data_IF_421491464866
#
_entry.id   IF_421491464866
#
_cell.length_a   1.000
_cell.length_b   1.000
_cell.length_c   1.000
_cell.angle_alpha   90.00
_cell.angle_beta   90.00
_cell.angle_gamma   90.00
#
_symmetry.space_group_name_H-M   'P 1'
#
loop_
_entity.id
_entity.type
_entity.pdbx_description
1 polymer ?
#
# COMPACT_ATOMS: atom_id res chain seq x y z
N UNK A 1 11.81 -16.11 0.22
CA UNK A 1 11.48 -14.57 0.89
C UNK A 1 12.72 -13.91 0.68
N UNK A 2 12.35 -12.73 0.27
CA UNK A 2 13.60 -11.72 -0.34
C UNK A 2 15.15 -12.01 -0.06
N UNK A 3 15.38 -12.41 1.26
CA UNK A 3 16.32 -12.95 1.64
C UNK A 3 17.02 -13.81 0.82
N UNK A 4 16.11 -15.10 0.13
CA UNK A 4 16.55 -15.98 -0.44
C UNK A 4 17.27 -15.45 -2.17
N UNK A 5 16.82 -14.32 -2.70
CA UNK A 5 17.15 -13.71 -3.99
C UNK A 5 18.51 -12.82 -4.22
N UNK A 6 18.53 -12.36 -2.72
CA UNK A 6 19.62 -11.40 -2.65
C UNK A 6 20.60 -11.69 -1.16
N UNK A 7 22.26 -11.98 -1.57
CA UNK A 7 23.06 -12.53 -0.91
C UNK A 7 23.60 -11.69 0.11
N UNK A 8 23.41 -10.05 -0.13
CA UNK A 8 24.09 -8.57 0.86
C UNK A 8 22.31 -8.51 1.86
N UNK A 9 21.53 -9.09 1.33
CA UNK A 9 20.13 -8.98 2.59
C UNK A 9 19.80 -10.19 3.25
N UNK A 10 20.68 -11.58 2.76
CA UNK A 10 20.89 -12.84 3.63
C UNK A 10 21.65 -12.42 4.49
N UNK A 11 23.37 -11.68 3.95
CA UNK A 11 23.92 -11.22 5.49
C UNK A 11 23.69 -10.78 6.10
N UNK A 12 22.70 -9.80 5.74
CA UNK A 12 22.38 -8.78 6.91
C UNK A 12 21.14 -8.91 8.00
N UNK A 13 21.02 -10.27 7.18
CA UNK A 13 19.66 -11.02 7.95
C UNK A 13 20.29 -12.06 8.76
N UNK A 14 21.22 -12.31 8.63
CA UNK A 14 22.32 -13.24 9.55
C UNK A 14 23.13 -12.99 10.15
N UNK A 15 23.39 -11.14 10.10
CA UNK A 15 24.39 -10.26 11.11
C UNK A 15 23.06 -10.49 12.08
N UNK A 16 21.95 -10.13 11.90
CA UNK A 16 21.00 -9.35 12.83
C UNK A 16 20.37 -10.81 13.50
N UNK A 17 20.27 -11.57 12.98
CA UNK A 17 20.08 -13.34 13.25
C UNK A 17 21.14 -13.64 14.75
N UNK A 18 22.03 -12.71 14.69
CA UNK A 18 23.02 -12.93 15.74
C UNK A 18 23.68 -12.19 16.16
N UNK A 19 22.83 -11.25 16.14
CA UNK A 19 22.50 -10.06 17.39
C UNK A 19 21.50 -10.05 18.23
N UNK A 20 20.11 -10.73 17.50
CA UNK A 20 19.43 -11.03 17.83
C UNK A 20 19.06 -12.31 18.42
N UNK A 21 20.69 -12.92 19.58
CA UNK A 21 20.33 -14.09 19.81
C UNK A 21 19.23 -14.51 20.98
N UNK A 22 18.62 -13.08 21.62
CA UNK A 22 17.38 -13.27 21.95
C UNK A 22 15.88 -13.26 21.40
N UNK A 23 15.56 -14.38 21.71
CA UNK A 23 14.56 -15.02 20.49
C UNK A 23 12.98 -14.06 20.79
N UNK A 24 12.82 -13.43 21.98
CA UNK A 24 11.80 -12.65 22.52
C UNK A 24 12.10 -11.10 21.51
N UNK A 25 13.31 -10.83 21.45
CA UNK A 25 13.40 -9.47 20.60
C UNK A 25 13.14 -9.51 19.34
N UNK A 26 13.52 -10.72 18.42
CA UNK A 26 13.48 -11.06 17.17
C UNK A 26 12.18 -11.24 17.02
N UNK A 27 11.21 -12.05 17.65
CA UNK A 27 9.82 -12.14 17.55
C UNK A 27 9.13 -10.57 18.06
N UNK A 28 9.15 -10.06 18.45
CA UNK A 28 8.50 -8.72 18.85
C UNK A 28 8.99 -7.58 17.73
N UNK A 29 10.34 -7.80 17.12
CA UNK A 29 10.66 -7.02 15.75
C UNK A 29 9.83 -7.80 14.23
N UNK A 30 9.68 -9.06 14.92
CA UNK A 30 8.88 -9.37 13.79
C UNK A 30 7.59 -9.30 13.39
N UNK A 31 6.91 -9.25 14.44
CA UNK A 31 5.47 -8.83 15.20
C UNK A 31 5.41 -7.46 14.67
N UNK A 32 5.98 -6.35 15.16
CA UNK A 32 6.13 -5.12 14.52
C UNK A 32 6.17 -5.08 13.20
N UNK A 33 6.86 -5.77 12.52
CA UNK A 33 7.39 -5.44 10.67
C UNK A 33 5.76 -6.16 10.59
N UNK A 34 5.80 -6.90 11.04
CA UNK A 34 4.24 -7.61 10.14
C UNK A 34 2.95 -7.01 9.88
N UNK A 35 3.00 -6.12 11.29
CA UNK A 35 1.93 -5.18 11.57
C UNK A 35 1.72 -3.61 10.58
N UNK A 36 2.99 -3.48 10.68
CA UNK A 36 3.51 -2.03 9.78
C UNK A 36 2.98 -2.45 8.16
N UNK A 37 3.43 -3.75 7.86
CA UNK A 37 2.86 -4.06 6.57
C UNK A 37 1.79 -3.84 6.11
N UNK A 38 0.72 -4.82 7.47
CA UNK A 38 -0.45 -5.31 7.38
C UNK A 38 -1.24 -3.70 7.21
N UNK A 39 -0.74 -2.32 7.70
CA UNK A 39 -1.30 -1.59 8.04
C UNK A 39 -1.43 -0.61 6.74
N UNK A 40 -0.03 -0.51 6.17
CA UNK A 40 0.68 -0.34 4.58
C UNK A 40 -0.35 -0.95 3.44
N UNK A 41 -0.36 -2.42 3.28
CA UNK A 41 -1.18 -2.95 3.05
C UNK A 41 -2.90 -2.67 2.58
N UNK A 42 -3.08 -2.48 3.96
CA UNK A 42 -4.78 -2.01 4.11
C UNK A 42 -5.12 -0.04 3.76
N UNK A 43 -3.83 0.28 3.76
CA UNK A 43 -3.75 1.80 3.31
C UNK A 43 -3.75 1.99 2.07
N UNK A 44 -2.78 0.89 1.01
CA UNK A 44 -3.05 0.80 -0.38
C UNK A 44 -3.85 0.32 -1.05
N UNK A 45 -4.72 -0.81 -0.44
CA UNK A 45 -6.08 -1.33 -0.67
C UNK A 45 -6.99 -0.53 -0.94
N UNK A 46 -7.07 0.11 0.24
CA UNK A 46 -8.26 1.44 0.03
C UNK A 46 -8.17 2.84 -0.76
N UNK A 47 -6.52 3.19 -0.50
CA UNK A 47 -6.16 4.12 -2.21
C UNK A 47 -6.99 3.64 -3.82
N UNK A 48 -6.61 1.94 -3.74
CA UNK A 48 -6.45 1.28 -5.13
C UNK A 48 -7.96 1.15 -5.41
N UNK A 49 -9.02 1.24 -4.31
CA UNK A 49 -10.74 0.57 -4.39
C UNK A 49 -11.00 2.18 -4.34
N UNK A 50 -10.62 3.03 -4.05
CA UNK A 50 -10.96 4.43 -4.06
C UNK A 50 -10.75 5.02 -5.49
N UNK A 51 -9.43 4.56 -6.14
CA UNK A 51 -9.42 5.22 -7.95
C UNK A 51 -10.38 3.83 -8.18
N UNK A 52 -10.59 2.92 -8.11
CA UNK A 52 -11.79 2.08 -8.97
C UNK A 52 -12.95 2.74 -8.72
N UNK A 53 -13.66 2.69 -7.72
CA UNK A 53 -14.54 3.94 -7.67
C UNK A 53 -15.00 4.75 -8.40
N UNK A 54 -14.12 5.71 -8.26
CA UNK A 54 -13.79 7.11 -9.35
C UNK A 54 -13.74 6.73 -10.45
N UNK A 55 -13.41 6.01 -11.30
CA UNK A 55 -13.60 5.52 -12.40
C UNK A 55 -15.27 5.02 -12.79
N UNK A 56 -15.44 4.23 -12.19
CA UNK A 56 -16.83 3.74 -12.22
C UNK A 56 -18.06 4.86 -11.57
N UNK A 57 -17.83 5.82 -10.71
CA UNK A 57 -18.62 6.88 -11.04
C UNK A 57 -18.20 7.73 -12.06
N UNK A 58 -17.23 8.04 -12.69
CA UNK A 58 -17.03 9.07 -13.80
C UNK A 58 -17.99 8.20 -15.19
N UNK A 59 -17.42 6.96 -15.44
CA UNK A 59 -18.20 5.79 -16.33
C UNK A 59 -20.18 6.21 -16.16
N UNK A 60 -20.26 6.67 -14.51
CA UNK A 60 -21.94 6.22 -14.27
C UNK A 60 -22.38 8.03 -14.76
N UNK A 61 -21.66 8.85 -14.85
CA UNK A 61 -21.73 10.39 -15.46
C UNK A 61 -22.00 10.94 -13.93
N UNK A 62 -21.55 10.40 -13.02
CA UNK A 62 -21.01 11.08 -11.85
C UNK A 62 -19.88 12.62 -12.14
N UNK A 63 -20.56 13.69 -11.51
CA UNK A 63 -19.54 14.82 -11.22
C UNK A 63 -18.28 14.30 -10.46
N UNK A 64 -17.27 15.07 -11.10
CA UNK A 64 -15.73 14.86 -10.25
C UNK A 64 -15.70 14.89 -9.18
N UNK A 65 -16.89 16.51 -8.46
CA UNK A 65 -16.66 17.17 -6.72
C UNK A 65 -17.50 15.73 -5.98
N UNK A 66 -18.59 15.32 -6.71
CA UNK A 66 -19.04 14.00 -5.94
C UNK A 66 -18.46 12.63 -5.92
N UNK A 67 -17.98 12.37 -6.84
CA UNK A 67 -16.84 11.04 -7.13
C UNK A 67 -15.69 11.36 -6.03
N UNK A 68 -15.07 12.76 -5.98
CA UNK A 68 -13.90 13.29 -4.62
C UNK A 68 -14.59 13.09 -3.28
N UNK A 69 -15.53 13.43 -3.10
CA UNK A 69 -16.71 13.12 -1.71
C UNK A 69 -16.90 11.76 -1.85
N UNK A 70 -17.29 10.69 -2.71
CA UNK A 70 -17.90 9.72 -2.52
C UNK A 70 -16.78 8.33 -2.40
N UNK A 71 -15.37 8.65 -2.77
CA UNK A 71 -14.55 7.79 -2.79
C UNK A 71 -13.10 7.96 -1.68
N UNK A 72 -12.86 9.87 -1.41
CA UNK A 72 -11.88 10.34 -0.87
C UNK A 72 -10.37 10.42 -1.50
N UNK A 73 -10.85 10.46 -2.88
CA UNK A 73 -10.07 10.60 -4.01
C UNK A 73 -9.86 12.18 -3.98
N UNK A 74 -8.79 12.99 -4.08
CA UNK A 74 -8.19 14.27 -4.41
C UNK A 74 -8.80 14.11 -5.55
N UNK A 75 -9.63 15.69 -6.17
CA UNK A 75 -10.36 16.32 -6.99
C UNK A 75 -9.44 15.74 -8.45
N UNK A 76 -8.39 16.76 -7.74
CA UNK A 76 -7.48 16.57 -8.85
C UNK A 76 -6.98 15.52 -9.43
N UNK A 77 -7.21 14.22 -8.86
CA UNK A 77 -6.39 13.26 -8.94
C UNK A 77 -7.72 12.15 -10.34
N UNK A 78 -8.77 12.80 -9.81
CA UNK A 78 -10.14 12.40 -10.33
C UNK A 78 -9.92 13.19 -11.62
N UNK A 79 -10.03 14.29 -11.88
CA UNK A 79 -9.68 15.23 -13.40
C UNK A 79 -8.93 14.27 -14.20
N UNK A 80 -7.51 13.99 -13.49
CA UNK A 80 -6.72 13.10 -14.27
C UNK A 80 -6.83 11.87 -14.78
N UNK A 81 -7.66 11.20 -13.77
CA UNK A 81 -7.81 9.83 -14.22
C UNK A 81 -9.26 10.25 -15.44
N UNK A 82 -10.14 11.07 -15.69
CA UNK A 82 -11.17 11.29 -16.35
C UNK A 82 -10.57 11.82 -18.15
N UNK A 83 -9.23 12.41 -17.72
CA UNK A 83 -8.43 12.83 -18.59
C UNK A 83 -7.69 11.59 -19.70
N UNK A 84 -7.02 10.31 -18.57
CA UNK A 84 -6.85 9.70 -19.22
C UNK A 84 -7.68 8.44 -19.75
N UNK A 85 -8.60 7.88 -19.30
CA UNK A 85 -9.65 7.15 -19.11
C UNK A 85 -11.21 7.07 -19.99
N UNK A 86 -11.26 8.65 -20.28
CA UNK A 86 -12.30 8.99 -21.32
C UNK A 86 -12.29 10.22 -22.14
N UNK A 87 -10.68 10.15 -22.70
CA UNK A 87 -10.28 10.57 -24.18
C UNK A 87 -10.39 9.29 -25.33
#
# INVERSE_FOLDING_TARGET
>A
MLAEKNKDIKKAYGLLQTISKDKKARMLYESRQAEISDQLTRIKSAEEKGIENAINFLKLGISEEIGAKGTGVPIEKIIEIKKNTLQ
#
